data_IF_004712827699
#
_entry.id   IF_004712827699
#
_cell.length_a   1.000
_cell.length_b   1.000
_cell.length_c   1.000
_cell.angle_alpha   90.00
_cell.angle_beta   90.00
_cell.angle_gamma   90.00
#
_symmetry.space_group_name_H-M   'P 1'
#
loop_
_entity.id
_entity.type
_entity.pdbx_description
1 polymer ?
#
# COMPACT_ATOMS: atom_id res chain seq x y z
N UNK A 1 -22.04 -13.91 7.46
CA UNK A 1 -22.42 -13.62 6.57
C UNK A 1 -20.68 -12.92 6.28
N UNK A 2 -20.73 -13.51 5.55
CA UNK A 2 -19.28 -12.64 4.18
C UNK A 2 -19.76 -11.23 4.09
N UNK A 3 -19.04 -10.11 4.46
CA UNK A 3 -19.14 -8.70 4.35
C UNK A 3 -18.79 -8.66 2.71
N UNK A 4 -19.40 -7.75 2.59
CA UNK A 4 -19.32 -7.25 0.80
C UNK A 4 -17.84 -6.52 0.88
N UNK A 5 -16.97 -6.45 1.94
CA UNK A 5 -15.78 -5.99 1.89
C UNK A 5 -15.14 -7.09 2.11
N UNK A 6 -15.08 -8.02 2.70
CA UNK A 6 -14.38 -9.83 2.61
C UNK A 6 -14.43 -10.24 0.76
N UNK A 7 -15.58 -9.81 0.62
CA UNK A 7 -15.62 -10.66 -0.94
C UNK A 7 -15.16 -10.04 -1.77
N UNK A 8 -14.73 -8.69 -2.00
CA UNK A 8 -14.01 -7.60 -2.73
C UNK A 8 -12.47 -8.28 -2.58
N UNK A 9 -11.93 -8.41 -1.61
CA UNK A 9 -10.62 -9.06 -1.21
C UNK A 9 -10.79 -10.24 -1.47
N UNK A 10 -11.27 -10.83 -1.11
CA UNK A 10 -11.04 -12.83 -1.57
C UNK A 10 -11.44 -12.87 -2.73
N UNK A 11 -12.45 -11.76 -4.03
CA UNK A 11 -12.08 -12.14 -5.21
C UNK A 11 -10.59 -11.61 -6.23
N UNK A 12 -10.44 -10.76 -5.52
CA UNK A 12 -8.79 -10.54 -5.82
C UNK A 12 -7.73 -11.64 -5.64
N UNK A 13 -7.56 -12.07 -4.40
CA UNK A 13 -6.85 -13.06 -3.96
C UNK A 13 -7.19 -14.67 -4.74
N UNK A 14 -8.45 -14.81 -4.81
CA UNK A 14 -8.48 -16.14 -5.60
C UNK A 14 -7.86 -15.96 -6.88
N UNK A 15 -8.13 -14.93 -7.92
CA UNK A 15 -7.38 -14.40 -9.12
C UNK A 15 -6.37 -14.56 -9.01
N UNK A 16 -5.55 -13.59 -7.77
CA UNK A 16 -4.11 -13.62 -7.57
C UNK A 16 -3.24 -15.01 -7.70
N UNK A 17 -4.21 -16.01 -6.84
CA UNK A 17 -4.08 -17.11 -6.97
C UNK A 17 -3.62 -18.33 -7.71
N UNK A 18 -4.60 -18.15 -9.14
CA UNK A 18 -4.86 -18.56 -10.00
C UNK A 18 -4.22 -18.13 -11.22
N UNK A 19 -3.83 -16.54 -11.47
CA UNK A 19 -2.76 -16.22 -12.05
C UNK A 19 -1.23 -16.70 -11.46
N UNK A 20 -0.83 -17.17 -10.31
CA UNK A 20 0.15 -17.39 -10.02
C UNK A 20 0.26 -18.97 -9.99
N UNK A 21 -0.74 -19.78 -10.35
CA UNK A 21 -0.71 -20.91 -10.71
C UNK A 21 -0.17 -21.17 -11.95
N UNK A 22 -0.67 -20.28 -13.13
CA UNK A 22 0.48 -20.55 -14.63
C UNK A 22 1.41 -20.14 -14.81
N UNK A 23 2.25 -19.59 -13.98
CA UNK A 23 3.28 -18.77 -13.81
C UNK A 23 4.28 -19.49 -12.99
N UNK A 24 5.56 -20.11 -14.08
CA UNK A 24 7.03 -20.64 -13.51
C UNK A 24 7.42 -20.36 -12.16
N UNK A 25 7.53 -20.68 -10.62
CA UNK A 25 8.27 -20.04 -9.97
C UNK A 25 9.83 -19.70 -9.96
N UNK A 26 10.48 -20.78 -11.27
CA UNK A 26 11.86 -20.54 -11.05
C UNK A 26 12.40 -19.59 -11.70
N UNK A 27 11.29 -19.40 -12.36
CA UNK A 27 11.48 -18.25 -14.07
C UNK A 27 10.90 -16.67 -13.91
N UNK A 28 11.14 -16.11 -14.83
CA UNK A 28 10.47 -14.50 -14.90
C UNK A 28 10.61 -13.47 -13.70
N UNK A 29 10.15 -12.63 -13.90
CA UNK A 29 10.06 -12.12 -12.45
C UNK A 29 9.33 -12.34 -11.44
N UNK A 30 8.35 -13.22 -11.56
CA UNK A 30 7.42 -13.99 -10.69
C UNK A 30 8.71 -14.83 -9.59
N UNK A 31 9.84 -15.48 -9.96
CA UNK A 31 10.40 -16.37 -9.71
C UNK A 31 11.63 -15.29 -9.11
N UNK A 32 11.59 -13.72 -9.45
CA UNK A 32 12.90 -13.14 -8.34
C UNK A 32 12.20 -12.75 -7.36
N UNK A 33 10.68 -12.33 -7.45
CA UNK A 33 10.24 -11.74 -6.86
C UNK A 33 9.66 -12.65 -5.36
N UNK A 34 9.45 -13.67 -5.99
CA UNK A 34 9.46 -15.21 -4.78
C UNK A 34 10.43 -15.13 -3.94
N UNK A 35 11.71 -14.65 -4.52
CA UNK A 35 13.03 -15.45 -3.88
C UNK A 35 13.08 -13.71 -2.74
N UNK A 36 12.96 -12.87 -3.54
CA UNK A 36 13.01 -11.36 -2.73
C UNK A 36 12.45 -11.17 -1.49
N UNK A 37 10.93 -11.61 -1.91
CA UNK A 37 9.64 -11.20 -0.86
C UNK A 37 8.90 -12.22 -0.96
N UNK A 38 8.71 -13.55 -0.46
CA UNK A 38 8.22 -14.52 -0.42
C UNK A 38 7.11 -13.96 0.67
N UNK A 39 7.00 -13.87 1.78
CA UNK A 39 6.36 -13.26 2.67
C UNK A 39 5.21 -12.17 2.49
N UNK A 40 5.90 -11.32 1.22
CA UNK A 40 4.91 -10.01 0.96
C UNK A 40 4.00 -10.89 -0.03
N UNK A 41 4.53 -11.64 -0.76
CA UNK A 41 3.76 -12.48 -2.11
C UNK A 41 2.61 -13.36 -1.40
N UNK A 42 3.03 -14.04 -0.20
CA UNK A 42 2.37 -14.56 0.52
C UNK A 42 0.83 -13.84 1.27
N UNK A 43 1.23 -12.94 1.74
CA UNK A 43 0.41 -11.90 2.06
C UNK A 43 -0.63 -11.63 1.12
N UNK A 44 -0.47 -11.34 -0.06
CA UNK A 44 -1.40 -10.93 -1.22
C UNK A 44 -1.90 -12.13 -1.43
N UNK A 45 -1.74 -13.19 -1.25
CA UNK A 45 -2.48 -14.31 -1.79
C UNK A 45 -3.08 -14.93 -1.05
N UNK A 46 -2.78 -14.41 0.54
CA UNK A 46 -3.88 -14.88 1.89
C UNK A 46 -4.91 -13.51 1.69
N UNK A 47 -4.68 -12.94 1.49
CA UNK A 47 -5.72 -11.43 1.15
C UNK A 47 -5.72 -10.78 2.43
N UNK A 48 -4.57 -10.88 2.94
CA UNK A 48 -3.92 -9.79 4.49
C UNK A 48 -3.31 -8.63 3.95
N UNK A 49 -2.34 -8.44 2.77
CA UNK A 49 -2.19 -7.33 1.75
C UNK A 49 -2.41 -7.42 0.76
N UNK A 50 -2.35 -5.93 0.38
CA UNK A 50 -3.16 -5.32 -1.14
C UNK A 50 -2.24 -5.39 -1.98
N UNK A 51 -2.09 -6.06 -2.97
CA UNK A 51 -1.06 -5.93 -3.72
C UNK A 51 -0.40 -5.08 -4.66
N UNK A 52 0.64 -4.58 -4.78
CA UNK A 52 0.72 -3.01 -5.39
C UNK A 52 0.37 -3.34 -7.19
N UNK A 53 0.08 -2.67 -7.58
CA UNK A 53 -0.51 -2.58 -8.94
C UNK A 53 1.17 -3.04 -10.01
N UNK A 54 2.33 -2.47 -9.62
CA UNK A 54 3.48 -2.54 -10.15
C UNK A 54 3.64 -4.31 -10.09
N UNK A 55 3.36 -4.72 -9.29
CA UNK A 55 3.56 -6.14 -8.92
C UNK A 55 2.82 -6.89 -9.83
N UNK A 56 1.43 -6.58 -9.75
CA UNK A 56 0.30 -7.18 -10.94
C UNK A 56 0.61 -6.86 -12.17
N UNK A 57 1.14 -6.07 -12.70
CA UNK A 57 1.25 -5.64 -13.99
C UNK A 57 2.98 -6.49 -14.43
N UNK A 58 3.63 -6.84 -13.61
CA UNK A 58 4.85 -7.76 -14.00
C UNK A 58 4.25 -9.28 -13.88
N UNK A 59 3.59 -9.64 -13.01
CA UNK A 59 3.22 -10.77 -13.18
C UNK A 59 2.00 -11.40 -14.24
N UNK A 60 1.35 -10.05 -14.77
CA UNK A 60 0.54 -10.02 -16.63
C UNK A 60 1.88 -9.94 -17.45
N UNK A 61 3.10 -9.67 -17.35
CA UNK A 61 3.94 -9.72 -17.97
C UNK A 61 4.53 -11.12 -18.42
N UNK A 62 5.28 -11.70 -17.19
CA UNK A 62 5.49 -12.77 -17.06
C UNK A 62 4.59 -14.04 -17.62
N UNK A 63 3.07 -13.64 -17.53
CA UNK A 63 1.91 -14.58 -18.16
C UNK A 63 2.05 -14.42 -19.55
N UNK A 64 2.36 -13.19 -20.01
CA UNK A 64 2.14 -12.76 -21.49
C UNK A 64 3.21 -13.62 -22.42
N UNK A 65 4.33 -13.54 -21.65
CA UNK A 65 6.23 -14.22 -22.15
C UNK A 65 5.33 -15.83 -22.22
N UNK A 66 4.60 -16.27 -21.15
CA UNK A 66 4.84 -17.86 -21.26
C UNK A 66 3.36 -18.35 -21.90
N UNK A 67 2.51 -17.39 -22.76
CA UNK A 67 0.82 -17.42 -23.28
C UNK A 67 0.85 -17.44 -24.89
N UNK A 68 2.28 -16.90 -24.95
CA UNK A 68 2.26 -16.57 -26.40
C UNK A 68 1.38 -15.41 -27.18
N UNK A 69 0.88 -15.11 -26.00
CA UNK A 69 -0.01 -13.25 -26.44
C UNK A 69 -1.19 -13.17 -26.67
N UNK A 70 -1.75 -14.59 -26.51
CA UNK A 70 -3.57 -14.12 -26.05
C UNK A 70 -3.80 -12.80 -25.06
N UNK A 71 -4.71 -12.09 -25.68
CA UNK A 71 -5.13 -10.72 -25.10
C UNK A 71 -4.73 -10.48 -23.41
N UNK A 72 -3.05 -10.03 -23.24
CA UNK A 72 -2.96 -9.68 -21.94
C UNK A 72 -3.67 -8.62 -21.65
N UNK A 73 -4.09 -7.25 -22.52
CA UNK A 73 -4.80 -6.18 -22.14
C UNK A 73 -5.94 -6.34 -22.17
N UNK A 74 -6.65 -7.46 -22.02
CA UNK A 74 -7.94 -7.69 -21.39
C UNK A 74 -7.73 -8.64 -20.03
N UNK A 75 -7.18 -9.20 -19.75
CA UNK A 75 -6.68 -9.72 -18.87
C UNK A 75 -5.76 -8.68 -17.74
N UNK A 76 -5.40 -7.45 -18.48
CA UNK A 76 -4.90 -6.44 -17.68
C UNK A 76 -6.27 -5.73 -17.61
N UNK A 77 -6.90 -5.41 -17.89
CA UNK A 77 -8.33 -4.44 -17.13
C UNK A 77 -9.02 -5.04 -16.39
N UNK A 78 -9.11 -6.61 -16.68
CA UNK A 78 -9.97 -7.40 -15.99
C UNK A 78 -9.29 -7.13 -14.34
N UNK A 79 -7.96 -7.58 -14.47
CA UNK A 79 -6.83 -7.24 -13.17
C UNK A 79 -7.14 -6.10 -12.60
N UNK A 80 -7.59 -5.02 -13.22
CA UNK A 80 -7.30 -3.47 -12.39
C UNK A 80 -8.66 -3.87 -12.23
N UNK A 81 -9.88 -3.96 -12.85
CA UNK A 81 -11.16 -3.71 -12.23
C UNK A 81 -11.34 -4.58 -10.61
N UNK A 82 -10.83 -5.75 -10.55
CA UNK A 82 -11.01 -6.65 -9.66
C UNK A 82 -9.70 -5.88 -8.26
N UNK A 83 -9.26 -5.24 -9.05
CA UNK A 83 -8.41 -4.37 -7.54
C UNK A 83 -8.50 -3.05 -7.50
N UNK A 84 -9.39 -1.94 -8.17
CA UNK A 84 -9.64 -1.74 -7.95
C UNK A 84 -11.17 -1.14 -6.89
N UNK A 85 -11.72 -2.27 -6.96
CA UNK A 85 -13.63 -2.83 -6.68
C UNK A 85 -12.05 -3.47 -4.46
N UNK A 86 -11.71 -4.29 -4.64
CA UNK A 86 -10.89 -4.48 -3.64
C UNK A 86 -9.86 -3.69 -2.99
N UNK A 87 -9.30 -2.69 -3.68
CA UNK A 87 -8.40 -1.35 -2.52
C UNK A 87 -9.87 -0.51 -2.33
N UNK A 88 -10.91 -0.29 -2.92
CA UNK A 88 -12.05 0.58 -2.94
C UNK A 88 -12.45 0.27 -1.19
N UNK A 89 -12.71 -1.06 -1.21
CA UNK A 89 -13.07 -2.09 0.29
C UNK A 89 -11.89 -2.26 1.48
N UNK A 90 -11.01 -2.48 1.32
CA UNK A 90 -9.44 -2.23 2.27
C UNK A 90 -9.78 -0.80 2.38
N UNK A 91 -9.61 0.14 1.79
CA UNK A 91 -9.46 1.72 2.45
C UNK A 91 -10.12 1.87 3.58
N UNK A 92 -11.48 1.39 3.37
CA UNK A 92 -12.30 1.59 4.02
C UNK A 92 -12.26 1.22 5.31
N UNK A 93 -11.93 -0.04 5.47
CA UNK A 93 -11.82 -0.33 6.91
C UNK A 93 -11.43 0.67 7.84
N UNK A 94 -11.91 0.04 9.05
CA UNK A 94 -11.14 1.15 10.45
C UNK A 94 -9.84 1.16 10.51
N UNK A 95 -9.01 2.13 10.45
CA UNK A 95 -8.10 2.30 10.32
C UNK A 95 -7.33 2.46 8.77
N UNK A 96 -8.00 2.15 7.79
CA UNK A 96 -7.49 2.12 6.17
C UNK A 96 -6.83 3.66 6.04
N UNK A 97 -7.48 4.43 6.29
CA UNK A 97 -6.58 6.11 5.69
C UNK A 97 -5.30 6.05 6.47
N UNK A 98 -5.15 5.71 7.89
CA UNK A 98 -3.89 5.57 8.54
C UNK A 98 -2.67 4.43 7.98
N UNK A 99 -3.14 3.32 7.72
CA UNK A 99 -2.89 2.39 7.45
C UNK A 99 -1.93 2.46 6.09
N UNK A 100 -2.69 3.48 5.14
CA UNK A 100 -2.43 4.18 3.59
C UNK A 100 -1.01 5.06 4.29
N UNK A 101 -1.61 5.86 5.08
CA UNK A 101 0.32 6.96 5.28
C UNK A 101 1.09 6.25 5.72
N UNK A 102 1.25 5.01 6.67
CA UNK A 102 2.13 4.50 6.39
C UNK A 102 2.87 3.27 5.74
N UNK A 103 1.76 2.86 4.93
CA UNK A 103 2.38 2.07 3.63
C UNK A 103 3.09 3.58 2.52
N UNK A 104 2.50 4.87 2.32
CA UNK A 104 3.36 6.04 1.52
C UNK A 104 4.35 6.53 2.47
N UNK A 105 4.63 5.89 3.58
CA UNK A 105 5.68 6.46 4.27
C UNK A 105 7.38 5.84 3.75
N UNK A 106 6.46 4.49 4.45
CA UNK A 106 7.64 3.60 3.74
C UNK A 106 7.52 3.52 2.36
N UNK A 107 7.24 3.56 1.55
CA UNK A 107 7.51 3.74 -0.23
C UNK A 107 8.15 4.40 -0.59
N UNK A 108 8.23 6.11 0.63
CA UNK A 108 9.08 7.19 0.15
C UNK A 108 10.11 6.62 0.18
N UNK A 109 10.25 5.97 1.69
CA UNK A 109 11.71 5.87 2.52
C UNK A 109 12.27 4.58 1.27
N UNK A 110 11.67 3.83 1.11
CA UNK A 110 12.31 2.90 -0.19
C UNK A 110 12.88 3.79 -1.26
N UNK A 111 11.77 4.81 -1.79
CA UNK A 111 12.45 5.04 -3.18
C UNK A 111 13.53 6.68 -2.68
N UNK A 112 13.74 7.08 -1.47
CA UNK A 112 15.05 7.96 -1.45
C UNK A 112 16.03 6.67 -1.27
N UNK A 113 16.04 5.46 -0.37
CA UNK A 113 17.12 4.40 -0.20
C UNK A 113 17.75 3.87 -1.96
N UNK A 114 16.42 3.46 -2.94
CA UNK A 114 16.93 3.32 -3.91
C UNK A 114 17.74 4.81 -5.26
N UNK A 115 16.62 5.59 -4.81
CA UNK A 115 17.82 6.75 -5.21
C UNK A 115 19.33 7.04 -5.15
N UNK A 116 19.12 6.73 -3.55
CA UNK A 116 21.06 6.88 -2.89
C UNK A 116 21.65 6.01 -3.83
N UNK A 117 21.20 4.63 -3.54
CA UNK A 117 21.80 3.40 -4.34
C UNK A 117 22.46 3.61 -5.74
N UNK A 118 21.31 4.08 -6.75
CA UNK A 118 21.70 4.29 -7.73
C UNK A 118 22.95 5.29 -8.04
N UNK A 119 22.70 6.57 -7.33
CA UNK A 119 23.82 7.51 -7.31
C UNK A 119 24.83 6.43 -7.00
N UNK A 120 25.01 6.01 -5.76
CA UNK A 120 26.27 5.30 -5.16
C UNK A 120 27.03 4.78 -6.50
N UNK A 121 25.90 3.59 -7.16
CA UNK A 121 26.32 2.63 -8.48
C UNK A 121 26.76 2.87 -9.40
N UNK A 122 26.18 4.46 -9.73
CA UNK A 122 27.11 5.13 -10.82
C UNK A 122 28.03 5.92 -10.46
N UNK A 123 28.59 6.64 -9.40
CA UNK A 123 30.05 6.95 -9.05
C UNK A 123 30.62 5.63 -9.01
N UNK A 124 30.40 4.44 -8.57
CA UNK A 124 30.92 3.71 -8.69
C UNK A 124 31.75 2.82 -10.10
N UNK A 125 30.76 2.69 -10.81
CA UNK A 125 30.89 2.65 -11.96
C UNK A 125 32.07 3.52 -13.01
N UNK A 126 31.74 4.80 -12.66
CA UNK A 126 32.55 5.67 -13.80
C UNK A 126 33.68 5.58 -13.27
N UNK A 127 34.41 4.77 -11.93
CA UNK A 127 35.95 4.53 -11.41
C UNK A 127 35.87 2.95 -11.61
N UNK A 128 35.19 1.96 -11.70
CA UNK A 128 35.65 0.76 -12.50
C UNK A 128 36.85 0.58 -13.06
N UNK A 129 37.64 -0.46 -12.89
CA UNK A 129 38.99 -0.44 -13.46
C UNK A 129 39.00 -1.48 -14.31
N UNK A 130 37.52 -2.17 -13.99
CA UNK A 130 37.88 -3.86 -14.72
C UNK A 130 36.66 -3.98 -15.34
N UNK A 131 36.69 -4.66 -16.44
CA UNK A 131 35.46 -5.42 -17.30
C UNK A 131 34.69 -5.87 -16.15
N UNK A 132 35.02 -6.68 -15.26
CA UNK A 132 34.11 -7.83 -14.53
C UNK A 132 33.53 -7.40 -13.67
N UNK A 133 33.63 -5.66 -13.15
CA UNK A 133 33.35 -4.87 -12.00
C UNK A 133 32.49 -4.25 -12.91
N UNK A 134 32.66 -3.49 -13.84
CA UNK A 134 31.73 -3.00 -14.71
C UNK A 134 30.77 -3.34 -15.20
N UNK A 135 30.20 -4.65 -15.29
CA UNK A 135 29.61 -5.81 -15.71
C UNK A 135 28.29 -6.06 -14.47
N UNK A 136 29.33 -6.15 -12.82
CA UNK A 136 28.82 -6.47 -11.91
C UNK A 136 27.90 -4.95 -11.79
N UNK A 137 28.48 -4.09 -11.26
CA UNK A 137 28.28 -2.64 -11.15
C UNK A 137 26.74 -2.78 -11.77
N UNK A 138 26.81 -2.71 -13.45
CA UNK A 138 26.23 -2.25 -14.18
C UNK A 138 24.68 -3.10 -14.18
N UNK A 139 24.56 -4.60 -14.03
CA UNK A 139 23.64 -5.55 -13.33
C UNK A 139 23.11 -4.84 -11.85
N UNK A 140 23.56 -4.51 -11.13
CA UNK A 140 23.54 -3.58 -9.48
C UNK A 140 22.95 -2.11 -9.88
N UNK A 141 22.96 -1.55 -10.68
CA UNK A 141 22.44 0.01 -11.11
C UNK A 141 21.19 -0.67 -12.02
N UNK A 142 21.35 -1.39 -12.75
CA UNK A 142 19.40 -1.72 -13.44
C UNK A 142 18.48 -2.47 -12.13
N UNK A 143 19.16 -2.74 -11.23
CA UNK A 143 18.38 -3.76 -10.30
C UNK A 143 17.86 -2.03 -9.52
N UNK A 144 18.87 -1.47 -8.97
CA UNK A 144 18.79 -0.39 -8.38
C UNK A 144 18.03 0.89 -8.97
N UNK A 145 17.48 1.01 -10.45
CA UNK A 145 17.02 1.27 -11.09
C UNK A 145 15.76 1.08 -11.13
N UNK A 146 15.69 -0.59 -11.51
CA UNK A 146 13.70 -0.92 -10.89
C UNK A 146 12.97 -0.49 -9.93
N UNK A 147 14.09 -0.84 -8.87
CA UNK A 147 13.49 -0.72 -7.74
C UNK A 147 13.18 1.31 -7.56
N UNK A 148 13.37 2.10 -8.01
CA UNK A 148 13.29 3.24 -7.54
C UNK A 148 11.93 3.88 -8.47
N UNK A 149 11.96 2.66 -9.80
CA UNK A 149 11.05 3.14 -10.35
C UNK A 149 9.73 2.70 -9.93
N UNK A 150 9.46 1.00 -9.28
CA UNK A 150 8.47 0.40 -8.81
C UNK A 150 7.88 1.27 -7.53
N UNK A 151 8.88 1.74 -6.32
CA UNK A 151 8.48 2.98 -5.19
C UNK A 151 7.97 3.94 -5.60
N UNK A 152 8.38 4.44 -6.88
CA UNK A 152 8.10 5.61 -7.49
C UNK A 152 6.33 5.18 -8.02
N UNK A 153 5.92 4.18 -8.56
CA UNK A 153 4.65 3.75 -8.92
C UNK A 153 3.96 3.65 -7.69
N UNK A 154 4.92 2.85 -6.55
CA UNK A 154 3.75 2.83 -5.11
C UNK A 154 3.61 4.07 -4.38
N UNK A 155 4.29 4.94 -4.41
CA UNK A 155 3.99 6.56 -3.88
C UNK A 155 2.94 7.25 -4.68
N UNK A 156 2.74 6.73 -6.28
CA UNK A 156 1.44 7.41 -6.79
C UNK A 156 0.46 6.79 -6.74
N UNK A 157 0.29 6.12 -6.63
CA UNK A 157 -0.93 4.46 -6.73
C UNK A 157 -1.39 4.98 -5.06
N UNK A 158 -0.91 4.81 -3.86
CA UNK A 158 -0.80 5.33 -2.82
C UNK A 158 -1.87 6.70 -2.14
N UNK A 159 -0.60 7.71 -3.03
CA UNK A 159 -1.23 8.78 -3.00
C UNK A 159 -2.58 8.98 -3.30
N UNK A 160 -3.15 8.51 -4.83
CA UNK A 160 -4.30 8.92 -5.45
C UNK A 160 -4.75 7.85 -4.85
N UNK A 161 -5.10 6.64 -4.06
CA UNK A 161 -5.89 5.92 -2.99
C UNK A 161 -6.56 7.16 -1.83
N UNK A 162 -5.50 8.37 -1.02
CA UNK A 162 -5.40 8.75 -0.02
C UNK A 162 -6.67 9.63 -0.59
N UNK A 163 -5.85 10.47 -1.61
CA UNK A 163 -6.56 11.32 -2.19
C UNK A 163 -8.47 10.60 -2.62
N UNK A 164 -9.02 9.67 -3.01
CA UNK A 164 -9.86 8.92 -3.19
C UNK A 164 -11.09 8.84 -2.28
N UNK A 165 -9.82 8.15 -0.97
CA UNK A 165 -10.55 8.49 0.30
C UNK A 165 -11.20 9.64 0.64
N UNK A 166 -10.41 10.24 1.04
CA UNK A 166 -10.82 12.11 1.41
C UNK A 166 -11.56 12.49 0.87
N UNK A 167 -11.60 12.37 -0.73
CA UNK A 167 -12.99 12.62 -1.51
C UNK A 167 -14.29 11.84 -1.41
N UNK A 168 -14.25 10.58 -1.03
CA UNK A 168 -15.39 9.92 -0.49
C UNK A 168 -15.78 10.16 1.00
N UNK A 169 -14.98 10.94 1.88
CA UNK A 169 -15.42 11.14 3.43
C UNK A 169 -16.64 11.81 3.31
N UNK A 170 -17.62 11.49 4.03
CA UNK A 170 -18.72 12.82 4.32
C UNK A 170 -18.40 14.08 4.84
N UNK A 171 -18.63 14.98 3.64
CA UNK A 171 -18.27 16.35 4.59
C UNK A 171 -19.25 16.45 5.55
N UNK A 172 -18.29 17.29 6.89
CA UNK A 172 -19.45 17.36 8.06
C UNK A 172 -20.11 18.27 7.24
N UNK A 173 -21.09 18.28 7.51
CA UNK A 173 -22.29 19.33 6.68
C UNK A 173 -22.20 20.86 8.07
N UNK A 174 -22.31 21.66 7.26
CA UNK A 174 -22.28 23.03 8.14
C UNK A 174 -23.40 22.70 9.45
N UNK A 175 -22.54 22.44 10.82
CA UNK A 175 -23.79 22.83 12.03
C UNK A 175 -24.64 24.10 11.46
N UNK A 176 -25.85 23.53 11.58
CA UNK A 176 -26.49 24.57 11.75
C UNK A 176 -27.10 24.31 13.02
N UNK A 177 -26.35 25.97 13.58
CA UNK A 177 -26.82 26.35 14.68
C UNK A 177 -28.44 26.86 14.43
N UNK A 178 -28.97 26.04 15.49
CA UNK A 178 -30.10 26.39 15.41
C UNK A 178 -30.13 27.41 16.23
N UNK A 179 -30.70 28.61 16.15
CA UNK A 179 -30.83 30.07 16.89
C UNK A 179 -31.77 29.71 17.78
N UNK A 180 -31.31 29.40 19.16
CA UNK A 180 -31.69 29.34 20.35
C UNK A 180 -32.89 30.27 20.43
N UNK A 181 -34.46 30.01 20.33
CA UNK A 181 -35.36 31.21 20.80
C UNK A 181 -35.49 30.94 22.22
N UNK A 182 -35.02 32.08 23.19
CA UNK A 182 -34.84 31.90 24.18
C UNK A 182 -36.28 31.51 25.15
N UNK A 183 -36.15 30.76 26.37
CA UNK A 183 -36.97 31.30 26.88
C UNK A 183 -36.27 31.36 28.73
N UNK A 184 -36.04 32.49 28.42
CA UNK A 184 -35.88 33.19 30.20
C UNK A 184 -36.83 32.56 30.81
N UNK A 185 -36.67 32.09 31.75
CA UNK A 185 -36.86 31.88 33.39
C UNK A 185 -36.14 32.22 34.41
N UNK A 186 -36.20 33.19 35.58
CA UNK A 186 -35.15 33.37 36.21
C UNK A 186 -35.54 32.73 38.10
N UNK A 187 -34.38 32.32 38.57
CA UNK A 187 -34.50 31.90 39.76
C UNK A 187 -32.96 31.15 40.31
N UNK A 188 -32.20 31.93 40.90
CA UNK A 188 -30.77 31.71 41.22
C UNK A 188 -30.11 31.07 42.47
N UNK A 189 -28.59 30.82 42.43
CA UNK A 189 -28.32 30.53 43.78
C UNK A 189 -28.22 28.99 44.28
N UNK A 190 -27.20 28.30 44.88
CA UNK A 190 -25.73 28.95 45.30
C UNK A 190 -24.41 28.18 44.64
N UNK A 191 -23.67 27.71 44.02
CA UNK A 191 -22.44 27.67 44.51
C UNK A 191 -22.12 26.52 45.71
N UNK A 192 -20.96 25.58 44.61
CA UNK A 192 -19.20 25.80 45.34
C UNK A 192 -18.95 24.21 45.14
N UNK A 193 -17.72 24.51 43.84
CA UNK A 193 -16.82 23.62 43.42
C UNK A 193 -15.91 22.65 44.98
N UNK A 194 -14.73 22.34 44.47
CA UNK A 194 -14.33 21.78 43.48
C UNK A 194 -13.67 20.63 43.48
N UNK A 195 -12.96 19.94 42.39
CA UNK A 195 -11.70 19.77 42.14
C UNK A 195 -11.59 17.63 41.76
N UNK A 196 -11.92 17.12 41.19
CA UNK A 196 -10.82 15.75 40.84
C UNK A 196 -9.25 16.33 41.28
N UNK A 197 -8.52 15.29 41.80
CA UNK A 197 -7.03 15.39 41.10
C UNK A 197 -6.73 13.77 41.14
N UNK A 198 -6.27 13.81 40.05
CA UNK A 198 -5.16 12.36 39.74
C UNK A 198 -4.53 11.69 40.83
N UNK A 199 -3.72 10.71 39.97
CA UNK A 199 -2.49 10.25 40.72
C UNK A 199 -1.95 8.92 41.20
N UNK A 200 -1.49 8.36 40.37
CA UNK A 200 -0.69 7.25 40.92
C UNK A 200 0.07 6.41 42.15
N UNK A 201 0.12 4.76 41.62
CA UNK A 201 1.14 4.66 42.56
C UNK A 201 0.90 2.97 41.66
N UNK A 202 2.20 2.20 41.12
CA UNK A 202 2.70 1.07 40.80
C UNK A 202 2.41 0.26 42.38
N UNK A 203 3.09 -1.40 42.41
CA UNK A 203 4.34 -1.42 42.37
C UNK A 203 4.72 -2.64 41.46
N UNK A 204 5.50 -3.02 40.80
CA UNK A 204 7.01 -3.76 41.41
C UNK A 204 6.63 -4.88 41.64
N UNK A 205 7.69 -6.11 40.77
CA UNK A 205 8.20 -7.44 41.95
C UNK A 205 7.58 -8.57 41.43
N UNK A 206 8.34 -10.12 41.24
CA UNK A 206 7.86 -10.76 41.12
C UNK A 206 8.12 -11.79 40.15
#
# INVERSE_FOLDING_TARGET
METATSLMIGQLSEYLRGLTQRLDPGAGWYGEFLRRDPDGMRACLDGVAMPPWDVMESLLGDLAVAGGGESVERETEYAAGLRAAAVTAWDRLPGGAEELRTLLAAAVAQRTASETAVRTLTARLDTATSRAETETLAGELSWAQDDTARATARCEDLTARLTALRRTAPTPGPVSAAPWAGRSGPGPADSAGPRSPHGAAGPLAG
#
